data_IF_193378733708
#
_entry.id   IF_193378733708
#
_cell.length_a   1.000
_cell.length_b   1.000
_cell.length_c   1.000
_cell.angle_alpha   90.00
_cell.angle_beta   90.00
_cell.angle_gamma   90.00
#
_symmetry.space_group_name_H-M   'P 1'
#
loop_
_entity.id
_entity.type
_entity.pdbx_description
1 polymer ?
#
# COMPACT_ATOMS: atom_id res chain seq x y z
N UNK A 1 -3.75 3.27 70.07
CA UNK A 1 -4.93 2.86 69.09
C UNK A 1 -5.36 3.19 67.79
N UNK A 2 -4.34 2.83 66.91
CA UNK A 2 -4.66 1.50 65.98
C UNK A 2 -6.43 1.88 65.02
N UNK A 3 -5.60 2.20 63.79
CA UNK A 3 -6.18 2.83 62.61
C UNK A 3 -6.87 1.23 62.54
N UNK A 4 -8.27 0.91 62.52
CA UNK A 4 -9.20 -0.33 62.21
C UNK A 4 -8.73 0.20 60.57
N UNK A 5 -8.33 -0.91 59.99
CA UNK A 5 -8.26 -1.29 58.52
C UNK A 5 -9.55 -2.26 58.21
N UNK A 6 -10.45 -1.02 57.32
CA UNK A 6 -11.66 -1.48 56.87
C UNK A 6 -11.79 -1.93 55.65
N UNK A 7 -11.20 -3.48 55.90
CA UNK A 7 -11.36 -4.47 54.85
C UNK A 7 -12.66 -4.39 54.35
N UNK A 8 -13.29 -4.14 53.49
CA UNK A 8 -14.48 -4.89 52.78
C UNK A 8 -14.77 -6.23 52.45
N UNK A 9 -15.64 -6.57 53.37
CA UNK A 9 -16.35 -7.94 53.36
C UNK A 9 -16.78 -8.33 52.06
N UNK A 10 -16.10 -8.88 50.75
CA UNK A 10 -16.63 -9.24 49.60
C UNK A 10 -17.39 -10.57 49.72
N UNK A 11 -17.32 -10.99 50.65
CA UNK A 11 -18.11 -12.45 50.92
C UNK A 11 -19.48 -12.70 50.69
N UNK A 12 -20.61 -11.57 50.84
CA UNK A 12 -21.61 -11.57 51.09
C UNK A 12 -22.43 -11.51 49.63
N UNK A 13 -21.33 -11.31 48.20
CA UNK A 13 -22.00 -11.36 47.05
C UNK A 13 -21.70 -12.70 46.25
N UNK A 14 -20.60 -13.34 47.17
CA UNK A 14 -20.01 -14.72 46.28
C UNK A 14 -21.15 -15.82 46.47
N UNK A 15 -22.09 -15.98 47.04
CA UNK A 15 -23.37 -16.98 47.32
C UNK A 15 -24.17 -16.66 46.02
N UNK A 16 -24.55 -15.47 46.15
CA UNK A 16 -25.01 -14.96 45.22
C UNK A 16 -25.00 -14.96 43.24
N UNK A 17 -23.30 -14.58 43.63
CA UNK A 17 -22.49 -14.84 41.81
C UNK A 17 -22.47 -16.36 41.86
N UNK A 18 -22.02 -17.28 42.56
CA UNK A 18 -22.22 -18.13 41.89
C UNK A 18 -23.14 -18.99 41.52
N UNK A 19 -24.59 -19.26 41.95
CA UNK A 19 -25.96 -19.37 41.83
C UNK A 19 -26.01 -18.73 40.57
N UNK A 20 -25.49 -17.52 40.19
CA UNK A 20 -25.85 -17.11 39.03
C UNK A 20 -25.00 -17.68 37.64
N UNK A 21 -23.51 -17.91 38.19
CA UNK A 21 -22.96 -18.60 37.51
C UNK A 21 -23.51 -20.14 36.91
N UNK A 22 -24.27 -20.59 38.35
CA UNK A 22 -24.59 -21.70 37.89
C UNK A 22 -25.78 -22.41 36.88
N UNK A 23 -26.73 -21.20 37.15
CA UNK A 23 -27.94 -20.79 36.33
C UNK A 23 -27.08 -20.36 35.01
N UNK A 24 -26.40 -19.57 34.35
CA UNK A 24 -25.85 -19.08 33.65
C UNK A 24 -25.49 -20.45 32.40
N UNK A 25 -24.20 -21.40 33.79
CA UNK A 25 -23.86 -22.78 32.91
C UNK A 25 -25.02 -23.53 32.26
N UNK A 26 -26.25 -23.89 33.01
CA UNK A 26 -27.43 -24.17 32.42
C UNK A 26 -28.21 -24.32 31.31
N UNK A 27 -28.66 -22.43 31.53
CA UNK A 27 -29.13 -21.80 30.48
C UNK A 27 -28.24 -21.80 29.32
N UNK A 28 -26.79 -22.07 29.52
CA UNK A 28 -26.23 -22.10 28.00
C UNK A 28 -26.10 -23.37 27.46
N UNK A 29 -26.24 -24.34 28.56
CA UNK A 29 -26.17 -25.89 27.72
C UNK A 29 -27.52 -25.61 26.81
N UNK A 30 -28.56 -25.24 27.73
CA UNK A 30 -29.62 -25.31 26.69
C UNK A 30 -29.73 -24.70 25.30
N UNK A 31 -29.08 -23.37 25.36
CA UNK A 31 -28.32 -22.28 24.53
C UNK A 31 -27.69 -22.81 23.40
N UNK A 32 -26.78 -23.46 23.53
CA UNK A 32 -25.78 -24.37 22.94
C UNK A 32 -26.85 -24.95 21.91
N UNK A 33 -27.41 -26.23 22.50
CA UNK A 33 -28.24 -27.26 21.70
C UNK A 33 -29.50 -26.59 20.90
N UNK A 34 -29.57 -25.47 20.89
CA UNK A 34 -30.33 -24.11 20.05
C UNK A 34 -29.44 -23.54 18.90
N UNK A 35 -28.31 -23.45 19.21
CA UNK A 35 -27.55 -22.56 18.59
C UNK A 35 -27.80 -21.18 18.77
N UNK A 36 -28.16 -20.92 19.84
CA UNK A 36 -28.71 -19.39 20.12
C UNK A 36 -28.21 -19.03 21.43
N UNK A 37 -27.07 -18.29 21.38
CA UNK A 37 -26.55 -17.51 22.51
C UNK A 37 -26.73 -16.36 22.58
N UNK A 38 -27.32 -15.83 23.45
CA UNK A 38 -27.89 -14.39 23.90
C UNK A 38 -26.51 -13.67 25.02
N UNK A 39 -26.29 -12.42 24.64
CA UNK A 39 -25.33 -11.77 25.86
C UNK A 39 -25.20 -12.21 27.46
N UNK A 40 -26.39 -12.10 27.64
CA UNK A 40 -27.27 -12.85 29.19
C UNK A 40 -26.49 -14.43 29.67
N UNK A 41 -26.19 -15.00 28.49
CA UNK A 41 -25.51 -16.48 28.79
C UNK A 41 -23.90 -15.75 29.24
N UNK A 42 -23.69 -14.82 28.95
CA UNK A 42 -21.96 -14.69 28.96
C UNK A 42 -21.66 -13.81 30.25
N UNK A 43 -21.19 -14.09 31.17
CA UNK A 43 -20.66 -13.83 32.64
C UNK A 43 -19.16 -12.96 33.42
N UNK A 44 -18.68 -12.29 33.70
CA UNK A 44 -17.51 -12.40 33.93
C UNK A 44 -16.35 -13.39 34.46
N UNK A 45 -17.14 -14.97 34.41
CA UNK A 45 -16.81 -16.06 34.75
C UNK A 45 -15.84 -16.66 33.53
N UNK A 46 -16.23 -15.75 32.19
CA UNK A 46 -15.79 -16.25 30.85
C UNK A 46 -14.52 -15.62 30.60
N UNK A 47 -13.27 -16.45 30.43
CA UNK A 47 -12.13 -16.18 30.07
C UNK A 47 -11.98 -16.07 28.17
N UNK A 48 -11.41 -14.98 27.72
CA UNK A 48 -10.81 -15.04 26.43
C UNK A 48 -10.18 -15.73 26.09
N UNK A 49 -10.36 -16.95 24.88
CA UNK A 49 -9.50 -18.44 24.53
C UNK A 49 -8.95 -17.57 22.94
N UNK A 50 -9.86 -16.95 22.31
CA UNK A 50 -9.55 -16.52 20.86
C UNK A 50 -9.94 -15.18 20.60
N UNK A 51 -9.00 -14.27 19.53
CA UNK A 51 -9.86 -13.05 19.60
C UNK A 51 -10.02 -12.80 18.18
N UNK A 52 -10.25 -12.41 17.63
CA UNK A 52 -10.93 -12.17 15.77
C UNK A 52 -11.04 -10.94 15.38
N UNK A 53 -10.16 -9.62 15.52
CA UNK A 53 -10.41 -8.03 15.25
C UNK A 53 -10.42 -7.80 13.94
N UNK A 54 -11.12 -7.13 12.87
CA UNK A 54 -11.12 -6.84 11.54
C UNK A 54 -11.68 -5.14 11.66
N UNK A 55 -11.39 -4.23 10.66
CA UNK A 55 -11.46 -2.96 10.14
C UNK A 55 -12.20 -3.19 8.95
N UNK A 56 -13.14 -2.77 8.66
CA UNK A 56 -13.85 -2.72 7.51
C UNK A 56 -13.37 -1.14 6.72
N UNK A 57 -12.88 -1.08 5.38
CA UNK A 57 -12.67 -0.03 4.90
C UNK A 57 -13.56 -0.07 3.56
N UNK A 58 -14.45 0.90 3.74
CA UNK A 58 -15.57 1.45 2.60
C UNK A 58 -15.15 2.08 1.35
N UNK A 59 -14.10 2.79 1.51
CA UNK A 59 -13.10 3.54 0.13
C UNK A 59 -12.89 2.68 -1.26
N UNK A 60 -12.58 1.36 -0.74
CA UNK A 60 -11.85 0.37 -1.69
C UNK A 60 -12.67 -0.66 -1.27
N UNK A 61 -13.78 -1.28 -2.40
CA UNK A 61 -14.25 -2.26 -2.11
C UNK A 61 -13.96 -3.38 -0.76
N UNK A 62 -14.74 -3.45 0.00
CA UNK A 62 -14.91 -3.56 1.14
C UNK A 62 -13.49 -4.63 1.71
N UNK A 63 -12.45 -3.97 2.67
CA UNK A 63 -11.43 -4.73 2.66
C UNK A 63 -11.51 -4.91 4.15
N UNK A 64 -10.83 -6.02 4.84
CA UNK A 64 -10.72 -6.51 5.81
C UNK A 64 -9.55 -6.88 6.78
N UNK A 65 -9.23 -5.84 7.33
CA UNK A 65 -7.50 -5.90 8.24
C UNK A 65 -7.80 -7.26 9.57
N UNK A 66 -7.10 -8.01 9.65
CA UNK A 66 -7.58 -9.38 10.46
C UNK A 66 -6.11 -9.27 11.40
N UNK A 67 -6.45 -9.76 12.96
CA UNK A 67 -5.44 -9.58 13.97
C UNK A 67 -6.52 -11.23 14.36
N UNK A 68 -5.62 -12.17 14.81
CA UNK A 68 -5.96 -13.44 15.33
C UNK A 68 -4.94 -13.75 17.16
N UNK A 69 -5.45 -13.76 17.86
CA UNK A 69 -4.77 -14.01 18.81
C UNK A 69 -5.94 -15.08 19.40
N UNK A 70 -5.01 -16.49 19.57
CA UNK A 70 -5.10 -17.75 20.64
C UNK A 70 -4.14 -17.86 22.20
N UNK A 71 -5.23 -17.97 22.92
CA UNK A 71 -4.34 -18.12 24.29
C UNK A 71 -4.03 -19.88 23.66
N UNK A 72 -2.46 -20.30 23.61
CA UNK A 72 -2.00 -21.33 23.91
C UNK A 72 -2.79 -22.31 25.38
N UNK A 73 -3.30 -23.01 25.66
CA UNK A 73 -3.01 -23.77 26.51
C UNK A 73 -2.15 -24.72 26.86
N UNK A 74 -1.55 -24.40 28.10
CA UNK A 74 -0.21 -25.41 27.98
C UNK A 74 -1.22 -26.83 28.93
N UNK A 75 -1.13 -27.83 28.47
CA UNK A 75 -1.05 -29.10 29.13
C UNK A 75 -0.54 -29.07 30.62
N UNK A 76 -1.91 -28.98 31.29
CA UNK A 76 -1.41 -29.39 32.75
C UNK A 76 -1.31 -30.87 33.04
N UNK A 77 0.20 -30.77 32.95
CA UNK A 77 1.00 -32.18 33.24
C UNK A 77 1.38 -32.23 34.75
N UNK A 78 0.96 -32.30 35.55
CA UNK A 78 0.42 -32.81 36.74
C UNK A 78 2.09 -33.25 37.71
N UNK A 79 2.60 -32.21 38.60
CA UNK A 79 3.99 -32.56 39.41
C UNK A 79 3.57 -31.70 40.13
N UNK A 80 4.16 -31.89 41.64
CA UNK A 80 4.00 -31.16 42.61
C UNK A 80 4.72 -30.14 43.09
N UNK A 81 4.51 -29.17 43.58
CA UNK A 81 5.06 -28.10 44.42
C UNK A 81 6.42 -27.94 44.06
N UNK A 82 7.24 -27.33 44.14
CA UNK A 82 8.20 -26.56 44.83
C UNK A 82 8.41 -24.87 45.00
N UNK A 83 8.57 -23.91 45.31
CA UNK A 83 8.68 -22.93 45.54
C UNK A 83 9.53 -22.13 45.43
N UNK A 84 10.04 -21.04 44.62
CA UNK A 84 10.96 -20.08 44.51
C UNK A 84 10.38 -18.99 44.04
N UNK A 85 10.03 -17.51 44.98
CA UNK A 85 9.78 -16.29 44.61
C UNK A 85 11.35 -15.92 43.73
N UNK A 86 11.09 -14.82 42.73
CA UNK A 86 12.39 -13.65 42.58
C UNK A 86 11.07 -12.80 41.96
N UNK A 87 11.29 -11.31 42.45
CA UNK A 87 10.40 -10.05 41.63
C UNK A 87 11.21 -9.63 40.31
N UNK A 88 10.57 -9.03 39.73
CA UNK A 88 10.94 -8.14 38.39
C UNK A 88 11.02 -8.36 37.35
N UNK A 89 9.30 -7.89 37.23
CA UNK A 89 8.87 -7.24 35.73
C UNK A 89 7.71 -6.34 35.57
N UNK A 90 8.20 -5.02 34.98
CA UNK A 90 6.54 -4.13 34.94
C UNK A 90 5.84 -4.87 33.82
N UNK A 91 4.60 -4.57 33.84
CA UNK A 91 3.38 -5.05 32.53
C UNK A 91 3.76 -3.43 31.77
N UNK A 92 3.77 -3.87 30.15
CA UNK A 92 3.38 -2.97 29.21
C UNK A 92 2.27 -2.24 29.37
N UNK A 93 2.46 -0.97 29.45
CA UNK A 93 1.15 0.09 28.92
C UNK A 93 0.01 -0.42 28.05
N UNK A 94 -1.26 0.12 28.69
CA UNK A 94 -2.50 -0.02 27.89
C UNK A 94 -2.59 1.09 26.73
N UNK A 95 -2.63 -0.07 25.23
CA UNK A 95 -3.11 1.65 24.40
C UNK A 95 -4.70 1.25 23.94
N UNK A 96 -5.44 2.40 23.12
CA UNK A 96 -7.05 2.79 23.76
C UNK A 96 -7.48 1.90 22.70
N UNK A 97 -8.65 1.08 23.45
CA UNK A 97 -9.41 0.29 22.81
C UNK A 97 -10.32 1.15 21.86
N UNK A 98 -10.79 0.55 20.92
CA UNK A 98 -11.74 1.11 19.96
C UNK A 98 -12.89 -0.21 19.13
N UNK A 99 -13.99 -0.35 19.34
CA UNK A 99 -15.01 -1.51 19.11
C UNK A 99 -14.94 -2.71 19.24
N UNK A 100 -15.51 -2.86 19.97
CA UNK A 100 -16.20 -4.78 20.44
C UNK A 100 -17.42 -5.09 20.14
N UNK A 101 -17.12 -6.26 19.20
CA UNK A 101 -18.73 -6.86 18.97
C UNK A 101 -18.08 -8.42 19.43
N UNK A 102 -17.99 -8.78 20.77
CA UNK A 102 -18.01 -10.11 21.13
C UNK A 102 -18.84 -11.02 21.19
N UNK A 103 -18.55 -12.20 20.45
CA UNK A 103 -19.47 -13.66 20.15
C UNK A 103 -18.43 -14.41 19.83
N UNK A 104 -17.95 -15.43 20.21
CA UNK A 104 -18.66 -16.76 20.35
C UNK A 104 -18.09 -17.57 21.45
N UNK A 105 -18.69 -18.69 21.97
CA UNK A 105 -18.08 -19.46 22.77
C UNK A 105 -18.67 -20.70 22.66
N UNK A 106 -18.44 -21.58 21.92
CA UNK A 106 -19.45 -22.94 22.13
C UNK A 106 -19.09 -24.26 22.91
N UNK A 107 -19.70 -25.28 23.03
CA UNK A 107 -19.96 -26.19 24.08
C UNK A 107 -18.18 -27.04 24.74
N UNK A 108 -17.99 -27.43 25.97
CA UNK A 108 -17.09 -28.70 26.21
C UNK A 108 -17.41 -29.56 25.24
N UNK A 109 -16.72 -30.25 24.24
CA UNK A 109 -17.03 -31.09 23.38
C UNK A 109 -16.72 -31.01 22.06
N UNK A 110 -17.21 -29.76 21.64
CA UNK A 110 -16.48 -29.15 19.85
C UNK A 110 -15.29 -28.52 19.69
N UNK A 111 -14.04 -29.17 19.94
CA UNK A 111 -12.91 -28.51 20.31
C UNK A 111 -13.23 -28.02 18.63
N UNK A 112 -13.83 -26.97 17.68
CA UNK A 112 -13.64 -26.26 16.44
C UNK A 112 -12.00 -25.76 16.86
N UNK A 113 -11.10 -26.52 15.78
CA UNK A 113 -10.28 -26.18 15.73
C UNK A 113 -9.81 -24.66 15.34
N UNK A 114 -8.68 -23.06 15.43
CA UNK A 114 -9.17 -22.30 15.12
C UNK A 114 -8.86 -22.06 13.22
N UNK A 115 -8.97 -22.93 12.77
CA UNK A 115 -9.02 -23.21 11.00
C UNK A 115 -10.66 -22.81 10.90
N UNK A 116 -11.44 -23.67 11.75
CA UNK A 116 -12.44 -24.09 11.22
C UNK A 116 -13.41 -22.80 11.60
N UNK A 117 -13.44 -21.69 12.72
CA UNK A 117 -13.83 -20.81 12.67
C UNK A 117 -13.74 -19.58 11.82
N UNK A 118 -12.55 -19.57 11.52
CA UNK A 118 -11.93 -18.57 10.47
C UNK A 118 -12.87 -18.69 9.32
N UNK A 119 -12.94 -20.45 8.64
CA UNK A 119 -13.75 -20.82 7.63
C UNK A 119 -15.10 -20.32 7.67
N UNK A 120 -15.91 -20.62 8.76
CA UNK A 120 -17.12 -20.29 8.85
C UNK A 120 -18.10 -19.30 8.94
N UNK A 121 -17.18 -18.43 9.59
CA UNK A 121 -17.56 -17.37 10.04
C UNK A 121 -17.03 -15.83 9.37
N UNK A 122 -15.28 -15.68 9.14
CA UNK A 122 -15.01 -14.78 8.71
C UNK A 122 -14.97 -15.10 6.97
N UNK A 123 -15.12 -16.23 6.44
CA UNK A 123 -15.13 -16.05 5.04
C UNK A 123 -16.33 -16.03 4.27
N UNK A 124 -17.67 -16.01 5.08
CA UNK A 124 -18.75 -16.03 4.65
C UNK A 124 -19.19 -14.73 4.75
N UNK A 125 -19.70 -14.48 3.74
CA UNK A 125 -20.41 -12.98 2.98
C UNK A 125 -22.04 -12.74 3.98
N UNK A 126 -22.28 -14.15 4.09
CA UNK A 126 -23.92 -13.70 4.97
C UNK A 126 -23.52 -13.22 7.03
N UNK A 127 -22.11 -13.64 7.24
CA UNK A 127 -21.82 -13.01 8.64
C UNK A 127 -21.09 -11.68 8.85
N UNK A 128 -20.35 -11.69 7.50
CA UNK A 128 -19.64 -10.44 7.72
C UNK A 128 -20.04 -8.95 6.28
N UNK A 129 -20.89 -9.38 5.43
CA UNK A 129 -21.94 -8.49 4.63
C UNK A 129 -20.24 -8.79 3.34
N UNK A 130 -21.02 -8.22 2.38
CA UNK A 130 -20.58 -8.44 0.79
C UNK A 130 -18.76 -7.53 1.11
N UNK A 131 -17.76 -8.64 0.55
CA UNK A 131 -16.74 -7.94 -0.01
C UNK A 131 -16.15 -8.61 -0.78
N UNK A 132 -14.99 -7.71 -1.08
CA UNK A 132 -14.07 -8.13 -2.43
C UNK A 132 -12.85 -9.05 -2.23
N UNK A 133 -12.01 -8.62 -0.69
CA UNK A 133 -11.13 -9.39 -0.45
C UNK A 133 -11.18 -8.99 1.22
N UNK A 134 -10.52 -10.28 1.72
CA UNK A 134 -9.86 -10.19 3.18
C UNK A 134 -8.54 -10.07 3.00
N UNK A 135 -8.06 -9.21 4.08
CA UNK A 135 -5.86 -9.09 3.70
C UNK A 135 -5.69 -8.98 5.03
N UNK A 136 -4.63 -9.88 5.12
CA UNK A 136 -4.14 -10.35 6.68
C UNK A 136 -2.86 -9.62 6.40
N UNK A 137 -1.96 -9.38 7.17
CA UNK A 137 -0.49 -9.31 7.77
C UNK A 137 -0.19 -10.60 8.49
N UNK A 138 0.75 -11.46 8.29
CA UNK A 138 0.90 -12.78 8.93
C UNK A 138 2.29 -12.60 9.25
N UNK A 139 2.75 -12.93 10.59
CA UNK A 139 3.85 -13.14 10.75
C UNK A 139 4.78 -14.62 9.90
N UNK A 140 5.84 -14.60 9.99
CA UNK A 140 6.17 -16.01 9.60
C UNK A 140 5.43 -17.66 10.23
N UNK A 141 5.34 -17.44 11.58
CA UNK A 141 4.70 -18.46 11.94
C UNK A 141 3.20 -18.98 11.36
N UNK A 142 2.20 -17.89 11.04
CA UNK A 142 1.09 -17.93 10.60
C UNK A 142 0.81 -17.99 9.32
N UNK A 143 2.09 -17.51 9.05
CA UNK A 143 1.77 -17.64 7.16
C UNK A 143 1.30 -19.28 6.55
N UNK A 144 1.60 -20.29 7.04
CA UNK A 144 1.32 -21.45 6.77
C UNK A 144 -0.09 -22.02 6.59
N UNK A 145 -0.43 -21.32 8.28
CA UNK A 145 -1.91 -21.12 8.14
C UNK A 145 -2.64 -20.60 7.39
N UNK A 146 -2.52 -19.27 7.02
CA UNK A 146 -3.25 -18.66 6.01
C UNK A 146 -3.33 -18.88 4.73
N UNK A 147 -2.19 -19.64 4.12
CA UNK A 147 -1.92 -20.19 2.93
C UNK A 147 -2.81 -21.60 2.51
N UNK A 148 -2.56 -22.63 4.10
CA UNK A 148 -3.65 -23.75 3.85
C UNK A 148 -4.81 -23.44 3.78
N UNK A 149 -5.43 -22.22 3.81
CA UNK A 149 -6.98 -21.14 4.30
C UNK A 149 -7.12 -20.53 2.88
N UNK A 150 -6.38 -20.93 1.62
CA UNK A 150 -6.56 -20.18 0.59
C UNK A 150 -6.38 -18.68 0.50
N UNK A 151 -5.08 -18.21 1.24
CA UNK A 151 -4.77 -17.11 1.08
C UNK A 151 -3.65 -16.44 0.30
N UNK A 152 -3.48 -16.11 -0.39
CA UNK A 152 -2.39 -15.74 -1.57
C UNK A 152 -1.46 -14.57 -1.20
N UNK A 153 -0.15 -15.25 -1.21
CA UNK A 153 0.98 -14.17 -1.20
C UNK A 153 1.44 -13.57 -2.75
N UNK A 154 0.78 -13.73 -3.38
CA UNK A 154 1.03 -12.67 -4.65
C UNK A 154 1.57 -11.43 -4.78
N UNK A 155 3.02 -11.18 -4.30
CA UNK A 155 2.97 -9.76 -4.84
C UNK A 155 1.94 -8.87 -5.52
N UNK A 156 1.96 -9.39 -6.67
CA UNK A 156 1.24 -8.36 -7.90
C UNK A 156 -0.49 -7.74 -7.09
N UNK A 157 -0.89 -8.85 -6.68
CA UNK A 157 -2.31 -8.76 -6.19
C UNK A 157 -2.05 -8.14 -4.60
N UNK A 158 -1.10 -8.27 -3.99
CA UNK A 158 -1.01 -8.34 -3.14
C UNK A 158 -0.33 -6.18 -2.94
N UNK A 159 -0.03 -5.81 -3.65
CA UNK A 159 0.25 -4.71 -4.18
C UNK A 159 -0.42 -3.89 -3.68
N UNK A 160 -1.78 -3.85 -4.71
CA UNK A 160 -2.86 -3.06 -4.54
C UNK A 160 -3.63 -2.67 -3.42
N UNK A 161 -3.28 -3.68 -1.70
CA UNK A 161 -3.34 -2.86 -0.45
C UNK A 161 -2.02 -2.60 0.34
N UNK A 162 -1.27 -2.10 -0.50
CA UNK A 162 0.13 -1.85 0.41
C UNK A 162 -0.22 -0.14 1.36
N UNK A 163 -1.31 0.16 0.42
CA UNK A 163 -1.91 1.65 1.45
C UNK A 163 -2.61 1.24 2.92
N UNK A 164 -3.42 0.00 2.91
CA UNK A 164 -3.85 -0.28 4.11
C UNK A 164 -2.67 -0.38 5.31
N UNK A 165 -1.73 -0.44 4.73
CA UNK A 165 -0.31 -0.17 6.18
C UNK A 165 -0.50 0.86 7.05
N UNK A 166 -1.08 0.43 8.05
CA UNK A 166 -0.81 1.63 9.12
C UNK A 166 0.17 0.88 9.62
N UNK A 167 0.75 2.46 9.92
CA UNK A 167 2.35 2.92 10.57
C UNK A 167 2.39 2.16 12.06
N UNK A 168 3.10 2.06 12.69
CA UNK A 168 3.74 0.59 13.57
C UNK A 168 3.39 -0.71 13.57
N UNK A 169 2.47 -1.21 12.96
CA UNK A 169 2.15 -3.00 12.95
C UNK A 169 3.76 -3.47 12.09
N UNK A 170 3.89 -4.45 13.27
CA UNK A 170 4.59 -5.36 13.25
C UNK A 170 4.98 -6.08 11.38
N UNK A 171 6.58 -5.69 11.40
CA UNK A 171 6.95 -6.45 9.80
C UNK A 171 5.94 -7.82 9.75
N UNK A 172 5.58 -7.89 8.87
CA UNK A 172 5.09 -9.84 8.54
C UNK A 172 4.60 -9.28 6.79
N UNK A 173 4.52 -10.63 6.43
CA UNK A 173 4.10 -10.90 4.98
C UNK A 173 2.36 -10.38 4.97
N UNK A 174 2.15 -9.48 3.39
CA UNK A 174 0.46 -9.56 3.18
C UNK A 174 0.47 -9.66 2.54
N UNK A 175 -1.48 -10.80 2.98
CA UNK A 175 -1.80 -11.82 2.12
C UNK A 175 -3.03 -11.58 2.16
N UNK A 176 -4.02 -11.88 0.88
CA UNK A 176 -4.85 -11.36 0.66
C UNK A 176 -6.13 -12.65 0.20
N UNK A 177 -7.29 -12.82 0.44
CA UNK A 177 -7.98 -14.07 -0.06
C UNK A 177 -9.55 -12.83 -0.55
N UNK A 178 -9.31 -13.75 -1.71
CA UNK A 178 -10.27 -13.28 -2.93
C UNK A 178 -11.63 -14.46 -2.54
N UNK A 179 -13.52 -14.31 -1.98
CA UNK A 179 -13.64 -15.17 -2.03
C UNK A 179 -14.80 -15.27 -3.38
N UNK A 180 -14.55 -16.90 -3.74
CA UNK A 180 -15.45 -17.01 -5.25
C UNK A 180 -16.71 -16.39 -5.39
N UNK A 181 -17.09 -16.39 -6.16
CA UNK A 181 -18.08 -15.34 -6.53
C UNK A 181 -19.01 -16.53 -6.09
N UNK A 182 -19.83 -15.63 -5.84
CA UNK A 182 -21.30 -16.41 -4.80
C UNK A 182 -22.39 -16.49 -6.01
N UNK A 183 -22.83 -17.33 -5.71
CA UNK A 183 -23.44 -18.11 -7.09
C UNK A 183 -24.93 -16.72 -7.15
N UNK A 184 -25.21 -15.96 -6.72
CA UNK A 184 -26.44 -14.87 -6.84
C UNK A 184 -26.45 -14.55 -8.22
N UNK A 185 -25.75 -15.36 -8.90
CA UNK A 185 -26.17 -15.59 -10.90
C UNK A 185 -26.94 -16.61 -10.62
N UNK A 186 -27.54 -16.17 -11.88
CA UNK A 186 -28.87 -17.41 -12.44
C UNK A 186 -27.98 -18.78 -12.73
N UNK A 187 -28.81 -19.70 -12.17
CA UNK A 187 -27.97 -20.97 -13.15
C UNK A 187 -27.89 -20.71 -14.53
N UNK A 188 -26.98 -20.77 -15.05
CA UNK A 188 -26.37 -20.53 -16.36
C UNK A 188 -27.31 -21.62 -17.10
N UNK A 189 -28.15 -21.44 -18.31
CA UNK A 189 -28.25 -23.16 -19.08
C UNK A 189 -27.33 -23.64 -19.62
N UNK A 190 -27.40 -24.91 -19.25
CA UNK A 190 -26.28 -25.71 -19.22
C UNK A 190 -25.86 -26.02 -18.81
N UNK A 191 -25.37 -25.30 -17.13
CA UNK A 191 -24.70 -25.73 -16.11
C UNK A 191 -24.35 -27.23 -15.91
N UNK A 192 -25.04 -27.84 -15.92
CA UNK A 192 -25.13 -29.43 -15.35
C UNK A 192 -23.56 -30.12 -15.56
N UNK A 193 -22.78 -29.80 -17.23
CA UNK A 193 -21.98 -30.49 -17.96
C UNK A 193 -20.71 -29.75 -17.14
N UNK A 194 -21.05 -28.25 -16.62
CA UNK A 194 -19.85 -27.81 -15.94
C UNK A 194 -19.25 -28.18 -14.59
N UNK A 195 -19.90 -28.91 -14.04
CA UNK A 195 -19.20 -29.75 -12.85
C UNK A 195 -18.53 -31.22 -13.09
N UNK A 196 -18.27 -31.42 -14.54
CA UNK A 196 -17.69 -32.37 -14.97
C UNK A 196 -16.11 -31.98 -14.45
N UNK A 197 -15.23 -33.31 -14.54
CA UNK A 197 -14.04 -33.37 -14.14
C UNK A 197 -13.19 -32.62 -15.33
N UNK A 198 -13.53 -33.10 -17.14
CA UNK A 198 -13.54 -32.22 -18.07
C UNK A 198 -13.35 -30.80 -18.31
N UNK A 199 -14.54 -30.50 -17.30
CA UNK A 199 -14.53 -28.77 -17.39
C UNK A 199 -13.81 -28.49 -16.51
N UNK A 200 -13.71 -28.93 -15.37
CA UNK A 200 -12.68 -28.19 -14.57
C UNK A 200 -11.08 -28.01 -15.19
N UNK A 201 -10.82 -29.38 -15.69
CA UNK A 201 -9.27 -29.14 -16.70
C UNK A 201 -9.56 -28.35 -17.20
N UNK A 202 -10.50 -28.53 -18.35
CA UNK A 202 -10.22 -27.45 -19.44
C UNK A 202 -10.22 -25.69 -18.94
N UNK A 203 -11.15 -25.56 -18.05
CA UNK A 203 -11.55 -24.43 -16.76
C UNK A 203 -9.94 -23.55 -16.35
N UNK A 204 -8.95 -24.68 -16.05
CA UNK A 204 -7.85 -24.54 -15.20
C UNK A 204 -6.53 -23.75 -16.52
N UNK A 205 -6.58 -24.96 -17.57
CA UNK A 205 -5.98 -24.87 -18.91
C UNK A 205 -6.56 -23.31 -19.63
N UNK A 206 -7.83 -22.86 -19.71
CA UNK A 206 -7.97 -21.29 -20.09
C UNK A 206 -7.89 -20.59 -19.21
N UNK A 207 -7.49 -20.60 -17.84
CA UNK A 207 -6.39 -19.87 -16.43
C UNK A 207 -5.41 -20.00 -16.74
N UNK A 208 -4.81 -20.80 -16.85
CA UNK A 208 -2.77 -20.97 -17.49
C UNK A 208 -3.08 -20.46 -18.31
N UNK A 209 -3.24 -20.28 -19.60
CA UNK A 209 -3.71 -19.75 -21.12
C UNK A 209 -3.96 -18.12 -20.89
N UNK A 210 -4.48 -17.52 -19.89
CA UNK A 210 -4.97 -16.01 -19.42
C UNK A 210 -3.96 -15.87 -19.04
N UNK A 211 -2.78 -16.09 -18.15
CA UNK A 211 -1.83 -16.11 -17.32
C UNK A 211 -0.81 -15.84 -18.23
N UNK A 212 -0.29 -16.61 -19.21
CA UNK A 212 0.49 -16.48 -19.75
C UNK A 212 0.35 -15.54 -20.91
N UNK A 213 -0.95 -15.11 -21.29
CA UNK A 213 -0.74 -14.15 -22.44
C UNK A 213 -0.88 -12.62 -21.63
N UNK A 214 -1.28 -12.55 -20.40
CA UNK A 214 -1.29 -11.51 -19.57
C UNK A 214 0.38 -11.42 -19.33
N UNK A 215 1.37 -12.20 -18.91
CA UNK A 215 2.19 -12.05 -18.73
C UNK A 215 3.39 -11.30 -19.63
N UNK A 216 2.60 -12.20 -21.01
CA UNK A 216 3.31 -11.97 -22.32
C UNK A 216 3.53 -10.24 -22.71
N UNK A 217 1.52 -9.96 -22.20
CA UNK A 217 1.46 -8.49 -22.89
C UNK A 217 2.33 -7.37 -22.07
N UNK A 218 2.08 -7.71 -20.63
CA UNK A 218 2.95 -7.09 -19.46
C UNK A 218 4.34 -7.12 -19.93
N UNK A 219 5.26 -7.67 -20.12
CA UNK A 219 6.43 -8.04 -20.53
C UNK A 219 6.54 -7.34 -21.79
N UNK A 220 5.81 -7.16 -23.12
CA UNK A 220 5.60 -6.42 -23.81
C UNK A 220 5.71 -4.66 -24.00
N UNK A 221 4.55 -4.80 -23.27
CA UNK A 221 4.70 -3.02 -22.29
C UNK A 221 5.51 -2.51 -21.57
N UNK A 222 6.46 -3.25 -20.60
CA UNK A 222 7.05 -3.12 -19.67
C UNK A 222 8.83 -2.62 -20.99
N UNK A 223 9.09 -3.79 -21.88
CA UNK A 223 9.96 -3.37 -23.22
C UNK A 223 9.64 -1.97 -23.44
N UNK A 224 8.47 -1.95 -24.08
CA UNK A 224 7.62 -0.35 -24.77
C UNK A 224 8.20 0.72 -24.25
N UNK A 225 8.06 0.07 -22.47
CA UNK A 225 8.45 1.89 -21.60
C UNK A 225 9.95 2.15 -21.51
N UNK A 226 10.44 1.01 -21.76
CA UNK A 226 11.93 1.44 -20.71
C UNK A 226 12.53 1.68 -22.13
N UNK A 227 12.46 1.14 -23.45
CA UNK A 227 12.86 1.70 -24.47
C UNK A 227 12.32 3.52 -24.58
N UNK A 228 11.45 3.29 -24.56
CA UNK A 228 11.07 4.86 -24.71
C UNK A 228 11.62 6.11 -23.73
N UNK A 229 12.11 5.31 -22.24
CA UNK A 229 12.47 6.44 -21.47
C UNK A 229 13.72 6.17 -22.17
N UNK A 230 14.48 5.32 -22.56
CA UNK A 230 15.99 5.49 -22.92
C UNK A 230 15.85 6.55 -24.46
N UNK A 231 14.74 6.09 -24.83
CA UNK A 231 15.05 7.39 -25.90
C UNK A 231 14.82 8.84 -25.69
N UNK A 232 13.51 8.77 -24.68
CA UNK A 232 13.70 10.59 -23.79
C UNK A 232 15.37 10.52 -23.62
N UNK A 233 16.07 9.93 -23.03
CA UNK A 233 17.48 10.53 -22.12
C UNK A 233 18.05 10.98 -23.67
N UNK A 234 18.20 10.09 -24.89
CA UNK A 234 18.51 10.40 -25.55
C UNK A 234 18.63 11.55 -26.69
N UNK A 235 17.23 11.76 -26.75
CA UNK A 235 16.84 12.85 -27.41
C UNK A 235 17.07 13.99 -26.78
N UNK A 236 17.04 13.99 -24.76
CA UNK A 236 17.16 15.29 -24.36
C UNK A 236 19.23 15.07 -24.59
N UNK A 237 20.06 14.67 -24.26
CA UNK A 237 21.06 14.83 -24.38
C UNK A 237 21.28 14.89 -25.57
N UNK A 238 20.94 14.21 -27.04
CA UNK A 238 21.26 15.19 -28.39
C UNK A 238 20.44 16.70 -28.48
N UNK A 239 19.69 17.18 -27.76
CA UNK A 239 19.01 18.58 -27.99
C UNK A 239 20.30 19.06 -27.33
N UNK A 240 20.55 18.43 -26.11
CA UNK A 240 21.86 19.83 -24.92
C UNK A 240 22.92 19.90 -26.14
N UNK A 241 23.37 19.03 -27.16
CA UNK A 241 24.55 19.23 -27.86
C UNK A 241 24.47 20.18 -28.69
N UNK A 242 23.14 19.79 -29.64
CA UNK A 242 22.90 20.89 -30.61
C UNK A 242 22.88 22.44 -30.24
N UNK A 243 22.00 22.43 -28.87
CA UNK A 243 21.85 24.12 -28.26
C UNK A 243 23.17 24.69 -28.04
N UNK A 244 24.13 23.74 -27.43
CA UNK A 244 25.60 24.06 -27.16
C UNK A 244 26.15 24.70 -28.53
N UNK A 245 26.19 23.71 -29.36
CA UNK A 245 26.43 24.05 -31.21
C UNK A 245 25.82 25.64 -31.74
N UNK A 246 24.27 25.78 -31.44
CA UNK A 246 23.61 26.61 -31.72
C UNK A 246 24.36 28.35 -30.52
N UNK A 247 24.51 27.96 -29.39
CA UNK A 247 25.47 28.92 -28.94
C UNK A 247 26.41 29.53 -29.02
N UNK A 248 27.61 28.56 -29.88
CA UNK A 248 29.09 28.64 -30.23
C UNK A 248 28.73 29.33 -31.52
N UNK A 249 28.17 28.66 -32.42
CA UNK A 249 27.68 29.30 -33.71
C UNK A 249 27.20 31.00 -33.90
N UNK A 250 25.89 31.29 -32.60
CA UNK A 250 25.90 32.46 -32.28
C UNK A 250 26.27 33.52 -31.81
N UNK A 251 27.50 32.84 -31.30
CA UNK A 251 28.93 33.56 -30.70
C UNK A 251 30.21 34.14 -31.59
N UNK A 252 29.91 32.82 -32.64
CA UNK A 252 30.85 33.38 -33.60
C UNK A 252 30.53 34.18 -34.65
N UNK A 253 29.15 34.01 -35.07
CA UNK A 253 28.64 34.74 -35.81
C UNK A 253 28.65 36.86 -35.22
N UNK A 254 28.74 36.60 -33.96
CA UNK A 254 28.27 38.28 -33.45
C UNK A 254 29.50 38.69 -33.50
N UNK A 255 30.54 37.34 -33.23
CA UNK A 255 32.05 38.02 -33.33
C UNK A 255 32.71 38.43 -35.08
N UNK A 256 31.97 37.46 -35.90
CA UNK A 256 32.51 37.75 -37.12
C UNK A 256 31.64 39.53 -37.68
N UNK A 257 30.54 39.73 -37.20
CA UNK A 257 29.33 41.11 -37.44
C UNK A 257 30.06 41.93 -36.89
N UNK A 258 30.83 42.15 -35.74
CA UNK A 258 32.01 43.15 -35.17
C UNK A 258 33.16 42.98 -35.77
N UNK A 259 33.57 42.04 -36.64
CA UNK A 259 34.76 42.21 -37.33
C UNK A 259 34.82 43.11 -38.80
N UNK A 260 33.58 42.61 -39.10
CA UNK A 260 32.98 43.28 -40.53
C UNK A 260 32.35 44.58 -40.22
N UNK A 261 31.69 44.88 -39.09
CA UNK A 261 31.51 46.60 -38.80
C UNK A 261 32.91 46.79 -38.91
N UNK A 262 33.76 46.87 -38.32
CA UNK A 262 34.81 47.45 -37.77
C UNK A 262 35.41 47.54 -39.11
N UNK A 263 35.66 47.01 -40.19
CA UNK A 263 36.26 46.70 -41.54
C UNK A 263 35.64 47.59 -42.57
N UNK A 264 34.32 47.94 -42.11
CA UNK A 264 33.02 49.00 -42.87
C UNK A 264 33.78 50.34 -42.59
N UNK A 265 33.95 50.82 -40.93
CA UNK A 265 34.04 51.52 -40.58
C UNK A 265 35.20 52.15 -41.20
N UNK A 266 36.33 51.40 -41.23
CA UNK A 266 38.14 52.07 -41.17
C UNK A 266 37.74 52.47 -43.20
N UNK A 267 36.83 51.46 -43.69
CA UNK A 267 37.27 52.12 -44.86
C UNK A 267 36.05 53.19 -45.34
N UNK A 268 35.04 53.46 -44.52
CA UNK A 268 34.67 54.46 -44.43
C UNK A 268 35.27 55.77 -44.56
N UNK A 269 35.85 55.37 -42.95
CA UNK A 269 36.67 56.62 -42.86
C UNK A 269 38.16 56.62 -43.79
N UNK A 270 38.67 56.13 -44.18
CA UNK A 270 38.93 56.33 -45.50
C UNK A 270 38.96 56.65 -46.23
N UNK A 271 37.92 56.09 -46.80
CA UNK A 271 37.08 57.25 -48.43
C UNK A 271 36.98 58.42 -47.70
N UNK A 272 36.79 58.91 -46.79
CA UNK A 272 36.41 60.60 -45.92
C UNK A 272 37.80 61.27 -46.29
N UNK A 273 38.98 60.51 -45.42
CA UNK A 273 39.95 61.20 -45.33
C UNK A 273 40.02 61.69 -46.68
N UNK A 274 40.13 60.76 -48.02
CA UNK A 274 40.81 60.68 -49.00
C UNK A 274 39.82 62.08 -50.28
N UNK A 275 38.46 61.72 -49.94
CA UNK A 275 37.75 63.24 -49.92
C UNK A 275 38.46 64.45 -49.15
N UNK A 276 38.25 64.56 -48.00
CA UNK A 276 38.64 65.83 -47.46
C UNK A 276 40.20 66.27 -47.86
N UNK A 277 41.03 65.53 -47.97
CA UNK A 277 42.24 65.72 -48.87
C UNK A 277 42.00 66.23 -50.13
N UNK A 278 41.26 65.62 -50.78
CA UNK A 278 40.90 66.04 -52.20
C UNK A 278 39.95 67.43 -52.56
N UNK A 279 39.06 67.70 -51.46
CA UNK A 279 38.72 68.84 -51.20
C UNK A 279 39.62 70.17 -50.57
N UNK A 280 40.42 69.87 -49.78
CA UNK A 280 41.97 70.66 -49.48
C UNK A 280 42.52 71.32 -50.10
N UNK A 281 43.02 70.04 -51.60
CA UNK A 281 43.68 69.89 -52.39
C UNK A 281 43.23 71.25 -53.58
N UNK A 282 41.98 71.31 -53.99
CA UNK A 282 41.12 71.68 -54.38
C UNK A 282 40.52 73.12 -54.26
N UNK A 283 40.47 73.50 -52.86
CA UNK A 283 40.33 74.71 -52.34
C UNK A 283 41.41 75.58 -52.72
N UNK A 284 42.96 74.91 -52.05
CA UNK A 284 44.32 75.77 -52.20
C UNK A 284 44.30 76.00 -54.25
N UNK A 285 43.71 74.76 -54.96
CA UNK A 285 44.50 75.00 -56.50
C UNK A 285 43.34 76.61 -56.79
N UNK A 286 42.34 76.91 -56.36
CA UNK A 286 40.89 77.67 -56.87
C UNK A 286 42.02 78.91 -55.81
N UNK A 287 42.27 79.30 -54.69
CA UNK A 287 43.22 79.91 -54.13
C UNK A 287 44.11 80.31 -55.09
N UNK A 288 44.95 79.75 -55.66
CA UNK A 288 46.32 80.07 -56.18
C UNK A 288 45.23 81.17 -57.66
N UNK A 289 44.43 80.22 -58.04
CA UNK A 289 43.93 80.71 -58.97
C UNK A 289 43.05 82.01 -59.09
N UNK A 290 43.13 82.50 -57.85
CA UNK A 290 42.51 83.97 -57.49
C UNK A 290 43.42 85.11 -57.11
N UNK A 291 44.18 84.29 -56.43
CA UNK A 291 45.83 85.27 -56.37
C UNK A 291 46.87 86.38 -57.72
N UNK A 292 46.65 84.81 -58.53
CA UNK A 292 47.05 85.42 -59.94
C UNK A 292 45.79 86.60 -60.83
N UNK A 293 45.16 86.61 -60.39
CA UNK A 293 43.93 87.33 -61.27
C UNK A 293 43.78 88.65 -60.84
N UNK A 294 43.98 89.05 -59.09
CA UNK A 294 44.52 89.98 -58.78
C UNK A 294 45.38 91.00 -58.56
N UNK A 295 46.54 90.53 -59.41
CA UNK A 295 47.61 90.93 -59.48
C UNK A 295 48.03 91.21 -61.02
N UNK A 296 47.33 91.31 -61.84
CA UNK A 296 47.01 92.13 -63.29
C UNK A 296 45.94 93.56 -63.46
#
# INVERSE_FOLDING_TARGET
>A
MEEEDDHEDFSRGLDAFLRAVVARKKDRRIALERYSLQSTHVGIEHRLIAAATFNKNYRNSVVFSFHLIVQKKFPEDGEKENKTQTPGKTPPQKVPFVGFEAGIFDPPGAFFTPPEIFRKKLKSPSQVGPYDALVVRADPTALNFFLKNSFTDDLILNSRFRELEVDGCPKGTLLCYLPPFDGHYPPLPGAQDWNSADAMVAMEEEVEKWRQKSLEAYQTQVTCLTRLQQEVLRLHNLLRRQESTIQFLKKENQRLQGRLTKVERKSAQALIDVLEKEAADFERFCGIQYQINDDR
#
